data_IF_175163860780
#
_entry.id   IF_175163860780
#
_cell.length_a   1.000
_cell.length_b   1.000
_cell.length_c   1.000
_cell.angle_alpha   90.00
_cell.angle_beta   90.00
_cell.angle_gamma   90.00
#
_symmetry.space_group_name_H-M   'P 1'
#
loop_
_entity.id
_entity.type
_entity.pdbx_description
1 polymer ?
#
# COMPACT_ATOMS: atom_id res chain seq x y z
N UNK A 1 -14.42 7.23 -9.65
CA UNK A 1 -14.07 5.92 -8.63
C UNK A 1 -14.77 5.21 -7.54
N UNK A 2 -14.86 3.96 -7.61
CA UNK A 2 -15.78 3.66 -6.93
C UNK A 2 -15.35 3.53 -5.26
N UNK A 3 -15.92 4.06 -4.52
CA UNK A 3 -15.84 3.99 -2.89
C UNK A 3 -14.99 2.95 -2.29
N UNK A 4 -13.60 3.35 -1.98
CA UNK A 4 -13.01 2.28 -1.49
C UNK A 4 -13.12 1.89 -0.10
N UNK A 5 -13.08 0.61 0.01
CA UNK A 5 -13.27 -0.10 1.64
C UNK A 5 -12.10 0.86 2.53
N UNK A 6 -12.61 0.44 4.26
CA UNK A 6 -11.81 1.06 5.23
C UNK A 6 -10.36 0.33 4.86
N UNK A 7 -10.70 -0.92 4.48
CA UNK A 7 -8.85 -1.42 4.53
C UNK A 7 -7.88 -1.31 3.37
N UNK A 8 -9.04 -0.27 2.12
CA UNK A 8 -7.75 0.18 1.00
C UNK A 8 -7.81 1.77 1.27
N UNK A 9 -8.58 2.06 1.97
CA UNK A 9 -8.31 3.48 2.47
C UNK A 9 -7.11 3.82 3.77
N UNK A 10 -6.60 2.53 4.58
CA UNK A 10 -5.53 2.42 5.36
C UNK A 10 -4.79 2.05 4.86
N UNK A 11 -4.40 1.04 3.89
CA UNK A 11 -3.74 0.67 3.19
C UNK A 11 -2.56 1.82 2.57
N UNK A 12 -3.58 2.85 1.38
CA UNK A 12 -3.25 3.76 0.96
C UNK A 12 -2.83 4.96 1.78
N UNK A 13 -3.45 4.97 2.74
CA UNK A 13 -2.70 5.70 4.07
C UNK A 13 -1.24 5.31 4.39
N UNK A 14 -1.47 4.31 4.91
CA UNK A 14 0.08 3.43 5.51
C UNK A 14 1.28 3.55 4.63
N UNK A 15 0.98 3.56 3.30
CA UNK A 15 1.82 3.29 1.95
C UNK A 15 2.28 4.86 1.61
N UNK A 16 1.41 6.04 2.07
CA UNK A 16 1.89 7.57 1.89
C UNK A 16 2.82 8.04 3.33
N UNK A 17 3.13 7.01 4.20
CA UNK A 17 3.71 7.32 5.20
C UNK A 17 4.94 7.59 5.40
N UNK A 18 6.28 8.53 5.28
CA UNK A 18 7.16 8.54 4.96
C UNK A 18 7.92 6.95 5.98
N UNK A 19 9.01 6.33 5.67
CA UNK A 19 9.52 5.37 5.60
C UNK A 19 9.17 3.90 5.51
N UNK A 20 7.61 4.11 5.07
CA UNK A 20 7.12 2.56 4.62
C UNK A 20 7.42 2.34 3.24
N UNK A 21 7.62 1.31 3.16
CA UNK A 21 7.11 0.81 1.71
C UNK A 21 6.48 -0.53 1.35
N UNK A 22 6.27 -1.10 0.50
CA UNK A 22 5.74 -2.50 0.31
C UNK A 22 6.32 -3.18 -1.03
N UNK A 23 6.80 -4.21 -0.68
CA UNK A 23 7.68 -4.69 -2.07
C UNK A 23 6.99 -6.75 -2.15
N UNK A 24 6.92 -7.04 -2.94
CA UNK A 24 6.79 -8.13 -3.28
C UNK A 24 7.83 -8.91 -4.24
N UNK A 25 8.27 -10.00 -3.13
CA UNK A 25 9.48 -11.20 -3.78
C UNK A 25 9.41 -11.98 -4.82
N UNK A 26 9.42 -11.35 -6.38
CA UNK A 26 9.32 -12.24 -7.42
C UNK A 26 10.17 -13.56 -6.93
N UNK A 27 10.53 -14.27 -6.63
CA UNK A 27 11.14 -15.20 -6.88
C UNK A 27 10.81 -16.27 -8.36
N UNK A 28 11.68 -16.81 -9.12
CA UNK A 28 11.26 -17.76 -10.35
C UNK A 28 10.25 -19.40 -9.14
N UNK A 29 9.47 -19.32 -9.83
CA UNK A 29 8.59 -20.07 -9.29
C UNK A 29 7.47 -20.09 -8.84
N UNK A 30 6.75 -18.03 -8.57
CA UNK A 30 5.34 -18.03 -8.27
C UNK A 30 5.01 -17.82 -6.77
N UNK A 31 5.78 -16.90 -5.75
CA UNK A 31 4.99 -16.70 -4.41
C UNK A 31 4.84 -14.88 -4.64
N UNK A 32 3.44 -14.59 -4.80
CA UNK A 32 2.85 -13.43 -3.94
C UNK A 32 2.78 -13.51 -2.54
N UNK A 33 3.21 -14.64 -1.92
CA UNK A 33 3.08 -14.79 -0.28
C UNK A 33 4.75 -14.47 0.08
N UNK A 34 5.44 -14.16 -0.36
CA UNK A 34 6.73 -13.29 0.18
C UNK A 34 6.58 -11.68 -0.03
N UNK A 35 6.11 -11.09 1.03
CA UNK A 35 6.16 -9.36 0.89
C UNK A 35 7.05 -9.18 2.22
N UNK A 36 7.40 -7.72 1.61
CA UNK A 36 8.08 -7.13 2.09
C UNK A 36 7.76 -5.67 3.27
N UNK A 37 8.05 -4.67 4.20
CA UNK A 37 7.42 -3.74 4.73
C UNK A 37 6.30 -3.78 5.41
N UNK A 38 5.68 -4.57 5.47
CA UNK A 38 4.30 -5.12 6.40
C UNK A 38 4.26 -5.06 7.90
N UNK A 39 5.69 -5.45 8.45
CA UNK A 39 6.22 -5.09 10.14
C UNK A 39 5.85 -4.14 10.50
N UNK A 40 5.32 -2.43 9.74
CA UNK A 40 5.30 -1.53 10.31
C UNK A 40 3.27 -1.64 9.81
N UNK A 41 2.96 -1.83 9.21
CA UNK A 41 1.31 -2.54 9.36
C UNK A 41 0.81 -2.45 10.23
N UNK A 42 0.83 -1.90 11.52
CA UNK A 42 0.27 -2.36 12.45
C UNK A 42 -0.87 -1.03 13.02
N UNK A 43 -1.56 -1.48 14.26
CA UNK A 43 -2.42 -0.69 14.43
C UNK A 43 -2.27 0.37 16.12
N UNK A 44 -2.67 1.53 16.18
CA UNK A 44 -2.18 2.28 16.89
C UNK A 44 -1.78 1.47 18.53
N UNK A 45 -2.31 0.03 18.57
CA UNK A 45 -2.28 -0.92 19.73
C UNK A 45 -0.55 -1.75 19.25
N UNK A 46 -0.29 -1.65 18.02
CA UNK A 46 0.82 -2.37 17.71
C UNK A 46 0.37 -3.71 17.16
N UNK A 47 -0.67 -3.92 17.05
CA UNK A 47 -1.44 -5.40 16.41
C UNK A 47 -0.99 -5.33 14.82
N UNK A 48 -0.47 -6.40 13.92
CA UNK A 48 -1.01 -6.11 12.41
C UNK A 48 -1.96 -6.16 12.30
N UNK A 49 -2.28 -5.71 11.05
CA UNK A 49 -3.48 -5.48 10.35
C UNK A 49 -3.42 -6.83 9.08
N UNK A 50 -4.46 -7.60 8.75
CA UNK A 50 -4.43 -8.67 7.94
C UNK A 50 -4.24 -7.85 6.47
N UNK A 51 -3.20 -7.75 5.49
CA UNK A 51 -2.73 -7.82 4.10
C UNK A 51 -3.75 -8.71 3.60
N UNK A 52 -4.40 -8.39 2.63
CA UNK A 52 -5.30 -8.55 1.58
C UNK A 52 -4.63 -8.29 -0.04
N UNK A 53 -3.58 -8.91 -0.59
CA UNK A 53 -3.48 -8.76 -2.26
C UNK A 53 -4.83 -8.50 -3.39
N UNK A 54 -5.83 -8.32 -2.60
CA UNK A 54 -7.09 -7.86 -3.82
C UNK A 54 -7.02 -6.54 -3.11
N UNK A 55 -6.85 -5.98 -2.06
CA UNK A 55 -6.92 -4.59 -1.90
C UNK A 55 -6.07 -4.05 -2.91
N UNK A 56 -4.54 -4.73 -3.12
CA UNK A 56 -3.29 -3.75 -3.94
C UNK A 56 -3.73 -3.78 -5.21
N UNK A 57 -4.62 -4.69 -5.95
CA UNK A 57 -4.66 -4.94 -7.07
C UNK A 57 -5.77 -3.88 -7.45
N UNK A 58 -7.07 -3.99 -6.52
CA UNK A 58 -8.00 -2.78 -6.30
C UNK A 58 -7.26 -1.35 -6.42
N UNK A 59 -5.85 -1.38 -5.91
CA UNK A 59 -5.34 -0.04 -6.05
C UNK A 59 -4.93 0.41 -7.39
N UNK A 60 -3.88 -0.21 -7.51
CA UNK A 60 -3.57 -0.36 -8.89
C UNK A 60 -4.48 -0.25 -9.98
N UNK A 61 -5.56 -1.15 -9.91
CA UNK A 61 -6.80 -0.95 -10.84
C UNK A 61 -7.48 0.71 -10.96
N UNK A 62 -7.45 0.84 -9.71
CA UNK A 62 -8.14 2.21 -9.49
C UNK A 62 -6.70 3.46 -9.88
N UNK A 63 -5.73 3.41 -10.50
CA UNK A 63 -4.74 4.50 -10.63
C UNK A 63 -3.92 4.90 -9.49
N UNK A 64 -4.60 4.74 -8.47
CA UNK A 64 -4.19 5.40 -7.06
C UNK A 64 -2.67 4.86 -6.89
N UNK A 65 -2.29 3.57 -6.87
CA UNK A 65 -0.77 2.80 -6.48
C UNK A 65 0.02 2.41 -7.83
N UNK A 66 0.86 2.04 -8.20
CA UNK A 66 1.96 1.85 -9.11
C UNK A 66 3.21 1.24 -8.45
N UNK A 67 3.91 0.54 -9.79
CA UNK A 67 4.53 -0.44 -8.87
C UNK A 67 6.66 -0.71 -10.44
N UNK A 68 7.26 -0.21 -9.60
CA UNK A 68 8.81 -0.39 -10.24
C UNK A 68 9.41 -1.86 -9.70
N UNK A 69 10.18 -2.43 -10.77
CA UNK A 69 10.86 -3.61 -10.18
C UNK A 69 12.18 -3.02 -10.04
N UNK A 70 12.80 -4.18 -8.95
CA UNK A 70 14.38 -3.53 -8.09
C UNK A 70 14.20 -5.24 -8.13
N UNK A 71 16.03 -4.92 -7.91
CA UNK A 71 16.85 -6.25 -7.84
C UNK A 71 17.78 -6.14 -6.69
N UNK A 72 17.30 -5.51 -5.41
CA UNK A 72 18.11 -5.74 -4.02
C UNK A 72 18.84 -6.84 -4.21
N UNK A 73 20.37 -7.22 -3.83
CA UNK A 73 21.08 -8.11 -4.23
C UNK A 73 20.90 -9.48 -4.82
N UNK A 74 20.60 -9.00 -6.33
CA UNK A 74 19.72 -9.73 -7.71
C UNK A 74 18.55 -10.49 -7.75
N UNK A 75 18.47 -9.87 -6.26
CA UNK A 75 16.34 -10.83 -5.90
C UNK A 75 15.81 -9.67 -7.02
N UNK A 76 14.25 -10.77 -8.00
CA UNK A 76 13.75 -9.40 -8.83
C UNK A 76 12.71 -9.15 -7.20
N UNK A 77 12.29 -7.94 -7.01
CA UNK A 77 11.09 -7.34 -5.98
C UNK A 77 10.47 -6.07 -6.62
N UNK A 78 9.22 -6.22 -6.84
CA UNK A 78 8.47 -5.31 -7.12
C UNK A 78 7.56 -4.20 -6.11
N UNK A 79 8.33 -3.00 -6.42
CA UNK A 79 8.31 -2.17 -5.23
C UNK A 79 7.13 -1.28 -5.31
N UNK A 80 5.98 -1.49 -4.85
CA UNK A 80 4.78 -0.31 -4.99
C UNK A 80 4.70 1.16 -4.07
N UNK A 81 4.46 1.89 -4.78
CA UNK A 81 4.26 2.97 -4.41
C UNK A 81 3.06 3.81 -4.98
N UNK A 82 2.47 5.46 -3.89
CA UNK A 82 1.57 5.57 -4.70
C UNK A 82 2.17 6.83 -5.96
N UNK A 83 1.24 6.50 -6.65
CA UNK A 83 0.95 7.67 -7.64
C UNK A 83 0.48 9.28 -7.15
N UNK A 84 0.85 10.46 -8.61
CA UNK A 84 0.71 11.35 -7.89
C UNK A 84 -1.31 11.49 -7.68
N UNK A 85 -2.36 10.64 -8.58
CA UNK A 85 -3.59 10.81 -8.12
C UNK A 85 -3.23 10.18 -6.42
N UNK A 86 -2.77 9.15 -6.40
CA UNK A 86 -3.33 8.07 -5.07
C UNK A 86 -2.40 9.40 -3.80
N UNK A 87 -1.34 10.06 -3.76
CA UNK A 87 -1.58 11.44 -3.24
C UNK A 87 -2.49 12.31 -2.51
N UNK A 88 -2.77 13.08 -4.16
CA UNK A 88 -4.16 13.95 -3.60
C UNK A 88 -5.61 12.94 -3.03
N UNK A 89 -5.84 11.99 -3.49
CA UNK A 89 -6.71 11.01 -2.60
C UNK A 89 -6.55 10.90 -1.30
N UNK A 90 -5.35 10.44 -0.96
CA UNK A 90 -5.07 10.18 0.83
C UNK A 90 -4.89 11.71 1.27
N UNK A 91 -4.52 12.75 0.82
CA UNK A 91 -4.45 13.91 1.34
C UNK A 91 -6.14 14.83 1.33
N UNK A 92 -6.81 14.54 0.68
CA UNK A 92 -8.49 14.36 1.02
C UNK A 92 -9.46 13.70 1.73
N UNK A 93 -8.64 12.38 1.87
CA UNK A 93 -9.45 11.82 3.51
C UNK A 93 -8.85 12.56 4.44
N UNK A 94 -7.43 13.03 4.89
CA UNK A 94 -6.78 13.10 5.96
C UNK A 94 -7.74 15.14 6.43
N UNK A 95 -7.87 15.74 5.02
CA UNK A 95 -8.82 17.27 5.48
C UNK A 95 -10.00 16.77 5.62
N UNK A 96 -10.93 15.55 5.08
CA UNK A 96 -12.26 15.43 5.67
C UNK A 96 -12.48 14.83 7.12
N UNK A 97 -11.33 14.55 7.60
CA UNK A 97 -11.40 14.13 9.21
C UNK A 97 -11.74 15.51 9.83
N UNK A 98 -11.00 16.89 9.64
CA UNK A 98 -11.07 18.15 10.61
C UNK A 98 -12.50 19.12 10.17
N UNK A 99 -13.32 18.15 9.74
CA UNK A 99 -14.73 19.02 9.26
C UNK A 99 -15.67 18.93 11.19
N UNK A 100 -15.25 17.75 11.82
CA UNK A 100 -16.36 17.87 13.41
C UNK A 100 -15.91 17.97 14.41
N UNK A 101 -15.47 18.82 14.55
CA UNK A 101 -14.92 19.43 15.80
C UNK A 101 -15.85 20.70 16.42
#
# INVERSE_FOLDING_TARGET
>A
MSKLTKEQNRFLIWLSLNGNHFEICREVGNSYRKTNGLDSYVSKHGQRYKFDIRTLIKLVKEGLVTSEILFPYGIKHEHYFLTEQGVDYVSKLNFGTCSNG
#
